data_IF_685899963542
#
_entry.id   IF_685899963542
#
_cell.length_a   1.000
_cell.length_b   1.000
_cell.length_c   1.000
_cell.angle_alpha   90.00
_cell.angle_beta   90.00
_cell.angle_gamma   90.00
#
_symmetry.space_group_name_H-M   'P 1'
#
loop_
_entity.id
_entity.type
_entity.pdbx_description
1 polymer ?
#
# COMPACT_ATOMS: atom_id res chain seq x y z
N UNK A 1 51.22 -29.30 55.65
CA UNK A 1 50.90 -27.90 55.87
C UNK A 1 51.71 -27.86 54.13
N UNK A 2 50.65 -28.37 53.37
CA UNK A 2 49.70 -28.15 52.08
C UNK A 2 50.52 -26.90 51.14
N UNK A 3 50.82 -28.04 50.06
CA UNK A 3 49.91 -27.67 48.64
C UNK A 3 50.30 -26.31 48.22
N UNK A 4 50.99 -26.05 47.16
CA UNK A 4 50.66 -24.97 45.60
C UNK A 4 51.51 -25.62 44.46
N UNK A 5 50.45 -25.96 43.90
CA UNK A 5 50.68 -26.45 42.90
C UNK A 5 50.38 -25.48 41.73
N UNK A 6 50.51 -25.48 39.97
CA UNK A 6 49.63 -24.61 39.23
C UNK A 6 50.58 -23.30 38.99
N UNK A 7 51.46 -22.90 37.92
CA UNK A 7 50.90 -23.50 36.15
C UNK A 7 50.67 -22.14 35.36
N UNK A 8 51.52 -21.81 34.69
CA UNK A 8 51.23 -21.26 33.45
C UNK A 8 51.01 -20.11 33.17
N UNK A 9 51.30 -18.76 32.79
CA UNK A 9 50.97 -17.28 32.71
C UNK A 9 50.86 -17.68 30.78
N UNK A 10 49.53 -17.79 30.87
CA UNK A 10 48.46 -17.64 28.99
C UNK A 10 48.14 -16.30 29.11
N UNK A 11 49.34 -15.60 28.73
CA UNK A 11 48.91 -13.96 27.78
C UNK A 11 48.89 -14.12 26.48
N UNK A 12 48.11 -14.47 25.27
CA UNK A 12 47.45 -14.18 24.45
C UNK A 12 46.58 -14.59 24.12
N UNK A 13 45.52 -13.78 24.02
CA UNK A 13 44.35 -14.07 23.38
C UNK A 13 44.09 -12.91 22.07
N UNK A 14 44.04 -13.64 20.90
CA UNK A 14 43.48 -12.70 20.05
C UNK A 14 42.09 -11.90 20.31
N UNK A 15 42.18 -10.41 19.64
CA UNK A 15 41.50 -9.43 19.76
C UNK A 15 40.12 -10.19 18.75
N UNK A 16 39.42 -10.92 19.03
CA UNK A 16 38.20 -11.19 17.52
C UNK A 16 37.69 -9.56 17.20
N UNK A 17 38.09 -9.06 16.70
CA UNK A 17 37.28 -8.03 15.82
C UNK A 17 35.83 -8.47 15.24
N UNK A 18 34.54 -8.08 15.75
CA UNK A 18 33.54 -7.72 15.47
C UNK A 18 33.22 -7.92 13.91
N UNK A 19 32.79 -8.56 13.20
CA UNK A 19 32.97 -8.56 11.89
C UNK A 19 31.73 -7.03 11.41
N UNK A 20 32.56 -6.26 10.89
CA UNK A 20 31.60 -5.01 10.57
C UNK A 20 30.76 -5.88 9.13
N UNK A 21 29.74 -6.04 9.52
CA UNK A 21 28.56 -6.34 8.79
C UNK A 21 27.90 -4.92 8.09
N UNK A 22 28.57 -3.77 7.17
CA UNK A 22 28.14 -3.13 6.11
C UNK A 22 28.04 -3.78 4.89
N UNK A 23 27.66 -4.76 4.79
CA UNK A 23 27.30 -4.91 4.05
C UNK A 23 26.38 -4.18 2.82
N UNK A 24 27.07 -3.15 2.09
CA UNK A 24 26.63 -1.78 1.82
C UNK A 24 25.97 -2.56 -0.08
N UNK A 25 24.86 -3.36 0.33
CA UNK A 25 23.65 -3.63 -0.89
C UNK A 25 23.41 -2.35 -1.69
N UNK A 26 23.94 -2.28 -2.57
CA UNK A 26 23.38 -1.40 -4.06
C UNK A 26 21.99 -1.85 -3.61
N UNK A 27 21.05 -0.95 -3.33
CA UNK A 27 19.83 -0.84 -3.44
C UNK A 27 19.28 -1.34 -4.85
N UNK A 28 18.85 -2.83 -5.13
CA UNK A 28 19.02 -3.73 -6.36
C UNK A 28 17.78 -2.20 -6.95
N UNK A 29 18.06 -2.48 -8.26
CA UNK A 29 17.09 -1.35 -9.19
C UNK A 29 15.64 -2.12 -9.19
N UNK A 30 15.00 -1.10 -8.45
CA UNK A 30 13.24 -1.95 -8.10
C UNK A 30 12.56 -2.47 -9.49
N UNK A 31 12.66 -3.48 -9.64
CA UNK A 31 11.77 -4.39 -10.60
C UNK A 31 10.54 -3.43 -11.21
N UNK A 32 10.27 -3.24 -12.24
CA UNK A 32 9.13 -2.96 -12.73
C UNK A 32 8.00 -3.45 -12.36
N UNK A 33 6.97 -3.00 -12.06
CA UNK A 33 6.07 -2.96 -11.12
C UNK A 33 5.20 -3.84 -12.70
N UNK A 34 4.54 -4.76 -12.50
CA UNK A 34 3.32 -5.78 -13.53
C UNK A 34 2.57 -4.43 -13.99
N UNK A 35 2.08 -3.78 -13.84
CA UNK A 35 1.78 -1.96 -14.71
C UNK A 35 1.99 -1.92 -15.30
N UNK A 36 3.59 -1.17 -15.10
CA UNK A 36 4.83 -0.90 -15.91
C UNK A 36 5.14 -1.55 -17.19
N UNK A 37 5.13 -2.92 -16.87
CA UNK A 37 5.14 -3.98 -17.96
C UNK A 37 4.26 -3.96 -18.61
N UNK A 38 2.73 -4.44 -18.52
CA UNK A 38 2.18 -4.19 -19.02
C UNK A 38 1.69 -3.12 -20.11
N UNK A 39 1.92 -1.66 -19.38
CA UNK A 39 1.71 -0.59 -20.21
C UNK A 39 2.84 -0.66 -21.47
N UNK A 40 4.39 -0.83 -21.09
CA UNK A 40 5.43 -0.82 -21.86
C UNK A 40 5.58 -1.87 -23.54
N UNK A 41 4.26 -2.84 -22.88
CA UNK A 41 4.00 -3.96 -23.78
C UNK A 41 2.82 -4.12 -25.02
N UNK A 42 2.12 -2.66 -24.54
CA UNK A 42 0.53 -2.78 -24.96
C UNK A 42 -0.13 -3.49 -24.78
N UNK A 43 -0.21 -4.22 -23.63
CA UNK A 43 -1.08 -5.25 -23.20
C UNK A 43 -2.33 -5.02 -22.31
N UNK A 44 -1.93 -3.40 -21.96
CA UNK A 44 -2.98 -3.18 -21.64
C UNK A 44 -4.80 -2.77 -22.38
N UNK A 45 -5.78 -3.18 -21.66
CA UNK A 45 -6.99 -2.50 -23.05
C UNK A 45 -7.05 -1.20 -22.66
N UNK A 46 -6.26 -0.28 -22.46
CA UNK A 46 -6.23 1.09 -22.69
C UNK A 46 -5.30 1.81 -23.43
N UNK A 47 -5.56 3.14 -24.09
CA UNK A 47 -4.87 4.15 -24.37
C UNK A 47 -4.75 5.40 -24.30
N UNK A 48 -3.99 6.02 -24.20
CA UNK A 48 -3.58 7.42 -23.57
C UNK A 48 -4.05 8.36 -24.84
N UNK A 49 -5.03 9.44 -24.48
CA UNK A 49 -5.03 10.30 -25.62
C UNK A 49 -4.80 11.47 -24.59
N UNK A 50 -4.63 12.68 -25.61
CA UNK A 50 -4.54 14.04 -25.37
C UNK A 50 -5.87 14.62 -25.42
N UNK A 51 -6.26 15.82 -24.03
CA UNK A 51 -7.10 16.29 -23.72
C UNK A 51 -7.16 17.50 -24.99
N UNK A 52 -7.91 18.31 -24.75
CA UNK A 52 -8.15 19.89 -25.79
C UNK A 52 -7.29 20.50 -24.60
N UNK A 53 -7.00 20.60 -23.52
CA UNK A 53 -6.17 21.56 -22.49
C UNK A 53 -4.59 20.89 -22.46
N UNK A 54 -4.57 19.98 -23.20
CA UNK A 54 -2.54 19.43 -23.38
C UNK A 54 -2.55 18.14 -22.28
N UNK A 55 -3.47 17.69 -21.45
CA UNK A 55 -3.53 16.69 -20.26
C UNK A 55 -3.25 15.29 -20.93
N UNK A 56 -2.74 14.40 -20.52
CA UNK A 56 -3.02 13.13 -21.12
C UNK A 56 -4.14 12.57 -20.30
N UNK A 57 -4.64 11.59 -20.68
CA UNK A 57 -5.90 10.88 -20.05
C UNK A 57 -5.84 9.55 -20.55
N UNK A 58 -5.75 7.91 -19.15
CA UNK A 58 -6.42 6.84 -19.85
C UNK A 58 -7.77 6.80 -20.71
N UNK A 59 -7.97 6.19 -21.57
CA UNK A 59 -9.17 5.86 -22.51
C UNK A 59 -9.10 4.39 -22.30
N UNK A 60 -10.17 3.56 -22.07
CA UNK A 60 -10.34 2.06 -22.16
C UNK A 60 -10.40 1.90 -23.59
N UNK A 61 -9.71 0.91 -24.49
CA UNK A 61 -9.77 0.36 -25.69
C UNK A 61 -11.52 -0.70 -25.88
N UNK A 62 -11.09 -1.16 -24.55
CA UNK A 62 -12.48 -1.80 -24.51
C UNK A 62 -13.60 -2.19 -23.09
N UNK A 63 -14.75 -1.83 -23.44
CA UNK A 63 -15.75 -1.54 -22.22
C UNK A 63 -15.67 -2.61 -20.78
N UNK A 64 -15.50 -1.31 -19.58
CA UNK A 64 -15.37 -1.21 -18.58
C UNK A 64 -16.42 -2.62 -17.44
N UNK A 65 -17.43 -2.66 -18.59
CA UNK A 65 -18.24 -3.55 -18.20
C UNK A 65 -18.05 -5.14 -18.42
N UNK A 66 -17.44 -5.12 -19.72
CA UNK A 66 -16.53 -6.42 -20.10
C UNK A 66 -15.67 -7.07 -19.85
N UNK A 67 -14.56 -5.86 -19.30
CA UNK A 67 -13.41 -6.49 -18.51
C UNK A 67 -13.50 -7.56 -17.21
N UNK A 68 -12.25 -8.33 -17.28
CA UNK A 68 -11.90 -9.16 -16.27
C UNK A 68 -11.32 -8.35 -15.24
N UNK A 69 -11.79 -7.74 -14.42
CA UNK A 69 -11.63 -7.38 -12.78
C UNK A 69 -10.32 -7.90 -12.30
N UNK A 70 -10.64 -9.25 -12.30
CA UNK A 70 -9.37 -10.14 -11.62
C UNK A 70 -7.60 -9.99 -12.38
N UNK A 71 -8.21 -9.63 -13.01
CA UNK A 71 -6.84 -9.95 -13.82
C UNK A 71 -6.20 -8.69 -14.17
N UNK A 72 -7.08 -7.54 -14.47
CA UNK A 72 -6.41 -6.38 -14.79
C UNK A 72 -6.36 -4.98 -13.17
N UNK A 73 -7.54 -5.24 -12.41
CA UNK A 73 -7.29 -4.52 -11.52
C UNK A 73 -6.35 -4.49 -10.70
N UNK A 74 -5.57 -6.02 -10.63
CA UNK A 74 -4.69 -5.62 -9.59
C UNK A 74 -3.03 -5.64 -9.97
N UNK A 75 -2.58 -5.60 -11.58
CA UNK A 75 -2.16 -5.08 -12.09
C UNK A 75 -2.36 -4.12 -11.97
N UNK A 76 -3.25 -2.86 -11.99
CA UNK A 76 -3.48 -1.46 -12.18
C UNK A 76 -2.82 -0.97 -10.58
N UNK A 77 -3.69 -1.70 -9.75
CA UNK A 77 -2.91 -1.74 -8.32
C UNK A 77 -1.34 -2.28 -8.00
N UNK A 78 -0.65 -2.94 -8.80
CA UNK A 78 0.36 -3.06 -8.89
C UNK A 78 1.38 -1.92 -8.99
N UNK A 79 0.63 -0.75 -9.99
CA UNK A 79 1.22 0.38 -10.44
C UNK A 79 1.25 1.95 -9.04
N UNK A 80 0.32 1.32 -8.43
CA UNK A 80 0.50 2.80 -7.50
C UNK A 80 1.95 3.14 -6.18
N UNK A 81 3.04 1.77 -6.77
CA UNK A 81 4.41 1.74 -5.89
C UNK A 81 5.02 2.41 -7.28
N UNK A 82 4.97 2.59 -7.98
CA UNK A 82 5.77 3.68 -8.94
C UNK A 82 6.02 4.80 -8.85
N UNK A 83 6.97 5.10 -9.00
CA UNK A 83 7.26 6.74 -8.76
C UNK A 83 8.16 7.66 -10.00
N UNK A 84 8.35 6.82 -11.27
CA UNK A 84 8.42 7.60 -12.51
C UNK A 84 7.13 8.03 -13.47
N UNK A 85 6.98 9.16 -13.92
CA UNK A 85 6.25 9.35 -14.78
C UNK A 85 6.33 8.71 -15.96
N UNK A 86 5.59 8.85 -17.15
CA UNK A 86 3.94 8.95 -16.21
C UNK A 86 3.27 7.80 -15.69
N UNK A 87 3.76 6.63 -15.34
CA UNK A 87 3.05 5.00 -14.79
C UNK A 87 2.37 5.80 -13.69
N UNK A 88 3.00 6.18 -12.48
CA UNK A 88 2.06 6.23 -11.48
C UNK A 88 0.67 7.22 -11.85
N UNK A 89 0.37 8.20 -12.81
CA UNK A 89 -0.54 9.02 -12.93
C UNK A 89 -1.57 8.08 -13.89
N UNK A 90 -0.78 7.20 -14.08
CA UNK A 90 -1.71 6.10 -15.42
C UNK A 90 -2.15 5.18 -14.82
N UNK A 91 -1.84 4.47 -13.60
CA UNK A 91 -1.85 3.39 -12.57
C UNK A 91 -2.80 4.12 -11.70
N UNK A 92 -2.96 5.18 -10.90
CA UNK A 92 -4.18 6.20 -10.30
C UNK A 92 -5.39 5.94 -11.12
N UNK A 93 -4.91 6.87 -12.04
CA UNK A 93 -6.49 7.08 -13.05
C UNK A 93 -6.95 5.52 -13.40
N UNK A 94 -6.33 4.45 -13.98
CA UNK A 94 -7.04 3.25 -14.21
C UNK A 94 -7.92 2.25 -13.10
N UNK A 95 -6.64 2.63 -12.00
CA UNK A 95 -7.70 1.91 -10.38
C UNK A 95 -9.09 2.72 -10.23
N UNK A 96 -8.38 3.98 -10.29
CA UNK A 96 -10.60 4.81 -10.28
C UNK A 96 -11.14 4.60 -10.87
N UNK A 97 -11.28 4.61 -12.23
CA UNK A 97 -11.86 4.29 -13.28
C UNK A 97 -12.69 2.68 -12.75
N UNK A 98 -11.59 1.81 -12.95
CA UNK A 98 -11.95 0.76 -12.39
C UNK A 98 -13.37 0.29 -11.37
N UNK A 99 -12.28 1.14 -10.03
CA UNK A 99 -13.54 1.31 -8.79
C UNK A 99 -14.56 1.99 -8.51
N UNK A 100 -14.49 2.86 -9.66
CA UNK A 100 -15.74 3.66 -9.49
C UNK A 100 -16.88 2.84 -10.79
N UNK A 101 -16.35 2.53 -11.83
CA UNK A 101 -17.72 1.15 -12.62
C UNK A 101 -17.71 0.36 -12.22
N UNK A 102 -16.74 -0.46 -11.13
CA UNK A 102 -17.24 -1.81 -10.42
C UNK A 102 -17.97 -1.36 -9.11
N UNK A 103 -18.66 -0.24 -8.56
CA UNK A 103 -18.95 0.05 -7.75
C UNK A 103 -20.47 -0.36 -6.71
N UNK A 104 -21.25 -0.65 -8.41
CA UNK A 104 -22.28 -1.11 -7.64
C UNK A 104 -22.69 -2.53 -8.36
N UNK A 105 -21.46 -3.29 -8.26
CA UNK A 105 -21.16 -4.99 -8.59
C UNK A 105 -20.37 -5.61 -7.81
N UNK A 106 -20.20 -6.85 -7.87
CA UNK A 106 -19.44 -7.41 -6.83
C UNK A 106 -18.09 -7.99 -7.31
N UNK A 107 -17.88 -7.16 -8.70
CA UNK A 107 -16.05 -8.16 -9.49
C UNK A 107 -15.13 -7.06 -8.62
N UNK A 108 -14.96 -6.34 -8.08
CA UNK A 108 -14.26 -5.62 -7.67
C UNK A 108 -14.07 -6.81 -5.82
N UNK A 109 -14.75 -6.96 -5.17
CA UNK A 109 -15.05 -7.75 -4.13
C UNK A 109 -14.38 -9.41 -4.47
N UNK A 110 -14.32 -9.97 -5.81
CA UNK A 110 -13.97 -11.27 -6.24
C UNK A 110 -12.42 -10.60 -6.52
N UNK A 111 -11.83 -9.48 -6.63
CA UNK A 111 -10.60 -9.30 -7.13
C UNK A 111 -9.95 -8.94 -5.49
N UNK A 112 -10.23 -8.70 -4.53
CA UNK A 112 -9.90 -8.00 -3.29
C UNK A 112 -8.41 -8.74 -3.00
N UNK A 113 -8.64 -9.91 -2.87
CA UNK A 113 -7.36 -10.63 -2.11
C UNK A 113 -6.37 -10.60 -2.76
N UNK A 114 -5.97 -10.40 -4.32
CA UNK A 114 -5.49 -9.84 -5.03
C UNK A 114 -4.87 -8.60 -4.83
N UNK A 115 -5.26 -7.58 -4.51
CA UNK A 115 -5.21 -6.08 -4.53
C UNK A 115 -4.50 -5.73 -3.18
N UNK A 116 -4.64 -6.60 -1.92
CA UNK A 116 -4.39 -6.28 -0.37
C UNK A 116 -2.92 -6.46 -0.41
N UNK A 117 -1.99 -7.02 -1.06
CA UNK A 117 -0.35 -7.29 -1.20
C UNK A 117 -0.23 -5.81 -1.68
N UNK A 118 -0.75 -5.46 -2.68
CA UNK A 118 -0.03 -3.93 -3.14
C UNK A 118 -0.68 -3.21 -2.51
N UNK A 119 -1.72 -2.89 -1.98
CA UNK A 119 -2.01 -1.76 -0.79
C UNK A 119 -0.54 -1.76 0.25
N UNK A 120 -0.52 -3.15 0.70
CA UNK A 120 0.61 -2.95 1.96
C UNK A 120 1.75 -2.58 1.64
N UNK A 121 1.93 -2.76 0.35
CA UNK A 121 3.20 -2.66 -0.13
C UNK A 121 3.53 -1.29 -0.59
N UNK A 122 2.67 -0.73 -0.99
CA UNK A 122 2.65 0.57 -1.84
C UNK A 122 2.65 1.52 0.35
N UNK A 123 1.54 1.14 0.95
CA UNK A 123 1.71 2.27 2.00
C UNK A 123 2.82 1.67 2.94
N UNK A 124 3.88 0.66 2.50
CA UNK A 124 5.11 0.69 3.47
C UNK A 124 6.37 0.92 2.48
N UNK A 125 6.08 2.05 1.43
CA UNK A 125 7.24 2.13 1.25
C UNK A 125 7.33 3.78 2.10
N UNK A 126 6.45 4.10 2.51
CA UNK A 126 6.32 5.71 3.78
C UNK A 126 6.94 6.59 2.44
N UNK A 127 7.05 6.14 1.10
CA UNK A 127 6.95 7.73 0.37
C UNK A 127 5.52 7.95 0.48
N UNK A 128 5.93 9.27 0.37
CA UNK A 128 4.17 10.51 0.74
C UNK A 128 3.75 10.00 -0.78
N UNK A 129 4.03 10.40 -1.83
CA UNK A 129 3.09 10.71 -2.98
C UNK A 129 2.71 9.05 -3.27
N UNK A 130 3.80 7.98 -3.32
CA UNK A 130 2.58 6.59 -2.82
C UNK A 130 1.77 5.92 -2.19
N UNK A 131 1.79 6.78 -0.66
CA UNK A 131 1.08 6.89 0.24
C UNK A 131 -0.33 7.24 0.05
N UNK A 132 0.13 8.66 -0.50
CA UNK A 132 -1.44 9.71 -0.48
C UNK A 132 -2.57 8.80 -1.71
N UNK A 133 -2.01 8.62 -2.68
CA UNK A 133 -2.56 8.21 -3.70
C UNK A 133 -3.08 6.36 -3.53
N UNK A 134 -2.16 5.76 -2.41
CA UNK A 134 -3.37 4.51 -2.46
C UNK A 134 -3.72 4.69 -1.32
N UNK A 135 -3.81 5.98 -0.03
CA UNK A 135 -5.06 6.07 0.73
C UNK A 135 -6.15 5.98 -0.10
N UNK A 136 -5.98 7.49 -0.96
CA UNK A 136 -7.06 7.62 -1.81
C UNK A 136 -7.73 6.23 -2.52
N UNK A 137 -7.14 5.66 -3.18
CA UNK A 137 -7.43 4.30 -3.70
C UNK A 137 -8.03 3.66 -2.53
N UNK A 138 -7.90 3.14 -1.87
CA UNK A 138 -8.55 2.60 -0.55
C UNK A 138 -9.96 3.03 -0.03
N UNK A 139 -9.53 4.12 0.12
CA UNK A 139 -10.97 4.98 -0.04
C UNK A 139 -12.42 4.66 -0.71
N UNK A 140 -11.85 4.52 -2.06
CA UNK A 140 -12.73 4.02 -3.35
C UNK A 140 -12.78 2.77 -3.13
N UNK A 141 -11.56 2.19 -2.61
CA UNK A 141 -12.17 0.19 -2.65
C UNK A 141 -13.38 0.30 -2.03
N UNK A 142 -13.04 0.96 -0.32
CA UNK A 142 -14.37 0.44 0.75
C UNK A 142 -15.16 0.67 0.40
N UNK A 143 -15.73 1.82 -0.52
CA UNK A 143 -17.01 1.91 -0.72
C UNK A 143 -18.20 1.34 -1.69
N UNK A 144 -16.74 0.35 -2.63
CA UNK A 144 -17.49 -0.83 -3.62
C UNK A 144 -18.20 -1.88 -2.67
N UNK A 145 -19.45 -2.34 -3.70
CA UNK A 145 -20.35 -3.62 -2.89
C UNK A 145 -19.75 -4.53 -2.01
N UNK A 146 -20.15 -4.37 -0.90
CA UNK A 146 -19.90 -5.74 -0.15
C UNK A 146 -17.91 -5.71 0.13
N UNK A 147 -17.26 -4.62 -0.59
CA UNK A 147 -16.04 -4.48 -0.08
C UNK A 147 -15.53 -4.02 1.29
N UNK A 148 -16.23 -2.96 1.75
CA UNK A 148 -15.91 -2.48 2.93
C UNK A 148 -15.79 -3.79 4.24
N UNK A 149 -16.81 -4.05 4.11
CA UNK A 149 -17.11 -5.35 5.17
C UNK A 149 -15.85 -6.46 5.34
N UNK A 150 -15.67 -6.66 3.97
CA UNK A 150 -14.49 -7.82 3.37
C UNK A 150 -13.35 -7.33 3.85
N UNK A 151 -12.94 -6.56 3.97
CA UNK A 151 -11.57 -5.24 4.25
C UNK A 151 -11.22 -5.56 5.90
N UNK A 152 -12.27 -5.90 6.75
CA UNK A 152 -11.89 -6.22 7.90
C UNK A 152 -11.07 -7.44 8.35
N UNK A 153 -11.27 -8.46 6.89
CA UNK A 153 -10.02 -9.82 7.12
C UNK A 153 -8.39 -8.74 6.86
N UNK A 154 -8.80 -7.61 6.64
CA UNK A 154 -6.77 -7.08 5.96
C UNK A 154 -6.59 -6.57 7.01
N UNK A 155 -7.24 -6.00 7.78
CA UNK A 155 -7.31 -4.98 9.14
C UNK A 155 -6.03 -5.12 9.70
N UNK A 156 -5.80 -6.02 10.19
CA UNK A 156 -4.25 -6.40 10.93
C UNK A 156 -2.67 -6.04 9.91
N UNK A 157 -3.13 -6.09 8.64
CA UNK A 157 -2.06 -5.90 7.55
C UNK A 157 -1.68 -4.56 7.28
N UNK A 158 -2.64 -3.78 6.78
CA UNK A 158 -3.02 -2.52 6.46
C UNK A 158 -2.70 -0.98 7.79
N UNK A 159 -3.57 -1.83 8.94
CA UNK A 159 -3.90 -0.32 9.99
C UNK A 159 -2.79 -0.15 10.67
N UNK A 160 -2.11 -0.90 10.61
CA UNK A 160 -0.94 -0.66 11.62
C UNK A 160 0.55 0.25 10.57
N UNK A 161 0.47 -0.08 9.14
CA UNK A 161 1.09 1.07 8.64
C UNK A 161 0.27 2.27 8.73
N UNK A 162 -0.58 2.71 8.55
CA UNK A 162 -2.13 4.06 8.86
C UNK A 162 -1.17 3.74 9.60
N UNK A 163 -1.33 3.86 11.14
CA UNK A 163 -0.43 4.43 12.48
C UNK A 163 1.04 4.68 12.52
N UNK A 164 1.42 4.17 11.78
CA UNK A 164 3.25 4.11 11.69
C UNK A 164 3.36 5.41 10.70
N UNK A 165 2.74 5.63 9.93
CA UNK A 165 2.95 6.50 8.95
C UNK A 165 2.21 7.81 9.28
N UNK A 166 1.85 8.16 10.62
CA UNK A 166 0.90 9.57 11.05
C UNK A 166 2.26 9.77 11.99
N UNK A 167 3.19 8.98 12.01
CA UNK A 167 4.50 9.33 13.39
C UNK A 167 5.76 10.03 11.92
N UNK A 168 6.50 11.32 12.94
CA UNK A 168 7.41 12.62 12.28
C UNK A 168 8.76 11.54 11.89
N UNK A 169 9.11 10.59 12.71
CA UNK A 169 10.14 9.74 12.43
C UNK A 169 10.62 8.60 11.75
N UNK A 170 9.26 7.64 11.77
CA UNK A 170 9.25 6.56 11.23
C UNK A 170 8.54 6.41 10.32
N UNK A 171 7.96 7.36 10.44
CA UNK A 171 6.53 7.34 8.91
C UNK A 171 6.85 8.71 8.41
N UNK A 172 5.64 9.16 7.15
CA UNK A 172 5.78 10.38 6.52
C UNK A 172 5.28 11.48 8.15
N UNK A 173 4.63 11.70 8.65
CA UNK A 173 4.47 12.44 9.72
C UNK A 173 3.46 13.79 8.80
N UNK A 174 3.66 13.95 8.23
CA UNK A 174 3.27 15.08 7.53
C UNK A 174 1.49 15.58 7.87
N UNK A 175 1.18 16.62 8.04
CA UNK A 175 -0.24 17.06 8.62
C UNK A 175 -1.36 16.75 6.99
N UNK A 176 -1.12 16.29 5.90
CA UNK A 176 -1.63 16.21 4.76
C UNK A 176 -2.03 14.67 5.02
N UNK A 177 -0.95 13.80 4.88
CA UNK A 177 -0.68 12.35 5.19
C UNK A 177 -1.65 12.10 6.50
N UNK A 178 -1.69 12.63 7.56
CA UNK A 178 -2.53 12.37 8.76
C UNK A 178 -4.02 12.70 8.73
N UNK A 179 -4.02 13.81 7.82
CA UNK A 179 -5.55 13.72 7.29
C UNK A 179 -6.08 12.76 6.45
N UNK A 180 -5.35 12.81 5.55
CA UNK A 180 -6.04 11.81 4.25
C UNK A 180 -5.81 10.01 5.61
N UNK A 181 -5.09 9.90 6.38
CA UNK A 181 -5.41 8.64 7.33
C UNK A 181 -6.46 8.49 7.81
N UNK A 182 -6.61 9.87 8.02
CA UNK A 182 -7.83 10.31 9.47
C UNK A 182 -9.16 9.87 8.70
N UNK A 183 -9.57 10.82 7.37
CA UNK A 183 -10.23 10.18 6.46
C UNK A 183 -10.98 8.85 6.20
N UNK A 184 -9.55 8.44 5.71
CA UNK A 184 -9.70 6.35 5.50
C UNK A 184 -10.39 5.91 6.54
N UNK A 185 -9.41 6.16 7.71
CA UNK A 185 -9.96 5.58 9.07
C UNK A 185 -11.50 5.48 9.02
N UNK A 186 -12.21 7.18 8.71
CA UNK A 186 -13.79 7.11 8.95
C UNK A 186 -14.41 6.31 7.96
N UNK A 187 -14.10 6.35 6.80
CA UNK A 187 -14.35 5.26 5.35
C UNK A 187 -14.53 4.09 5.70
N UNK A 188 -13.43 3.57 5.94
CA UNK A 188 -13.04 1.92 6.79
C UNK A 188 -14.50 1.84 8.02
N UNK A 189 -14.50 2.36 8.75
CA UNK A 189 -15.56 2.41 9.87
C UNK A 189 -16.69 2.56 8.96
N UNK A 190 -17.18 3.46 8.37
CA UNK A 190 -18.32 3.71 7.53
C UNK A 190 -18.97 2.36 6.50
N UNK A 191 -18.29 2.44 6.43
CA UNK A 191 -18.43 0.89 5.34
C UNK A 191 -17.98 -0.77 5.92
N UNK A 192 -17.13 -0.45 7.14
CA UNK A 192 -16.93 -1.75 7.63
C UNK A 192 -18.12 -2.51 8.54
N UNK A 193 -17.73 -3.90 8.81
CA UNK A 193 -18.88 -4.27 9.65
C UNK A 193 -19.45 -3.53 10.94
N UNK A 194 -20.10 -4.37 11.66
CA UNK A 194 -20.20 -3.28 13.19
C UNK A 194 -19.45 -3.20 14.07
N UNK A 195 -18.36 -4.48 14.15
CA UNK A 195 -17.47 -4.28 14.71
C UNK A 195 -15.75 -3.41 14.19
N UNK A 196 -16.09 -2.96 12.94
CA UNK A 196 -15.22 -1.69 12.56
C UNK A 196 -14.32 -1.01 13.33
N UNK A 197 -15.16 0.19 14.23
CA UNK A 197 -14.48 0.71 15.25
C UNK A 197 -13.41 -0.27 15.79
N UNK A 198 -14.39 -1.02 16.73
CA UNK A 198 -13.14 -1.52 17.52
C UNK A 198 -12.04 -2.57 17.01
N UNK A 199 -12.27 -2.75 15.66
CA UNK A 199 -11.28 -3.53 15.20
C UNK A 199 -10.11 -2.51 14.65
N UNK A 200 -10.68 -1.20 14.21
CA UNK A 200 -9.70 -0.38 14.06
C UNK A 200 -8.71 0.34 15.35
N UNK A 201 -9.57 0.73 16.14
CA UNK A 201 -9.15 1.17 17.58
C UNK A 201 -8.03 0.20 17.96
N UNK A 202 -8.20 -1.39 17.75
CA UNK A 202 -7.24 -2.36 18.60
C UNK A 202 -5.67 -1.53 17.48
N UNK A 203 -5.80 -1.19 16.64
CA UNK A 203 -4.60 -1.05 15.15
C UNK A 203 -4.04 0.29 15.54
N UNK A 204 -4.90 1.05 15.77
CA UNK A 204 -4.81 2.82 15.55
C UNK A 204 -5.07 3.11 17.00
N UNK A 205 -4.79 2.90 17.95
CA UNK A 205 -5.79 3.99 19.29
C UNK A 205 -5.74 5.04 19.45
N UNK A 206 -4.97 5.82 18.58
CA UNK A 206 -5.64 7.15 19.12
C UNK A 206 -6.53 7.66 18.07
N UNK A 207 -7.75 6.77 17.07
CA UNK A 207 -8.39 6.84 16.34
C UNK A 207 -9.72 7.15 17.12
N UNK A 208 -10.69 7.91 16.84
CA UNK A 208 -12.11 8.50 17.74
C UNK A 208 -13.24 8.19 16.50
N UNK A 209 -14.38 7.65 17.24
CA UNK A 209 -15.54 7.27 16.75
C UNK A 209 -15.96 8.47 15.58
N UNK A 210 -16.25 7.87 14.59
CA UNK A 210 -16.56 9.13 13.80
C UNK A 210 -18.58 9.05 13.85
N UNK A 211 -18.63 10.19 14.59
CA UNK A 211 -19.99 10.12 14.74
C UNK A 211 -21.42 10.62 13.68
N UNK A 212 -20.17 11.02 12.53
CA UNK A 212 -20.98 11.57 11.02
C UNK A 212 -21.35 10.66 9.90
N UNK A 213 -21.07 9.46 9.85
CA UNK A 213 -21.60 8.69 8.94
C UNK A 213 -22.68 7.86 8.84
N UNK A 214 -24.06 8.22 8.39
CA UNK A 214 -24.78 7.29 8.01
C UNK A 214 -25.61 7.55 6.56
#
# INVERSE_FOLDING_TARGET
MSTTADVLRLDDAPVTSRPLTSSGRKAAAKAKSEFRRYFDQEELPLTIENTVMGDRQVVWTTPLEALDYQHFLPICFSGLQETLEPYPTFAYRACMDLLEHGMGDTRVLRALAALMPHVKSALGTRDKEVVHRTLLVLQQLAVCQGVGEALSEYYRSILPLCNLLKDKHLGTGDSMTKALIQETLEILEGYGKDDAYHQIQQHVPAFQHSNNIK
#
